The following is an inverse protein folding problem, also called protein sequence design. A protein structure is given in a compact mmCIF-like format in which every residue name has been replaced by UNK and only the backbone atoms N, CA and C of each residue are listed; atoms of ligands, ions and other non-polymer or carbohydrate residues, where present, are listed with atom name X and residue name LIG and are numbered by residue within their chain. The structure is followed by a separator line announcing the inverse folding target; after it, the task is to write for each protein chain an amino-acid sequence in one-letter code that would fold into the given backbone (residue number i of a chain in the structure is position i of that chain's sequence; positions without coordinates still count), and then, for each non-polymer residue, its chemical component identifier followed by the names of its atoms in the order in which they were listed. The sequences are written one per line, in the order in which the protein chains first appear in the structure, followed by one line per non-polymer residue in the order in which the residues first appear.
data_IF_907594961943
#
_entry.id   IF_907594961943
#
_cell.length_a   1.000
_cell.length_b   1.000
_cell.length_c   1.000
_cell.angle_alpha   90.00
_cell.angle_beta   90.00
_cell.angle_gamma   90.00
#
_symmetry.space_group_name_H-M   'P 1'
#
loop_
_entity.id
_entity.type
_entity.pdbx_description
1 polymer ?
#
# COMPACT_ATOMS: atom_id res chain seq x y z
N UNK A 1 -14.95 32.76 23.56
CA UNK A 1 -13.85 32.16 22.44
C UNK A 1 -14.84 30.84 22.45
N UNK A 2 -15.93 30.63 21.12
CA UNK A 2 -16.18 29.66 20.87
C UNK A 2 -15.15 28.21 20.48
N UNK A 3 -15.41 26.98 21.05
CA UNK A 3 -14.69 26.24 20.89
C UNK A 3 -14.91 25.71 19.33
N UNK A 4 -13.44 25.58 18.14
CA UNK A 4 -13.38 24.98 17.23
C UNK A 4 -13.91 24.05 16.99
N UNK A 5 -14.66 24.04 15.96
CA UNK A 5 -15.32 22.37 15.80
C UNK A 5 -14.23 21.66 15.34
N UNK A 6 -14.58 20.05 15.57
CA UNK A 6 -14.44 19.36 16.08
C UNK A 6 -13.39 18.70 14.66
N UNK A 7 -11.53 18.93 14.84
CA UNK A 7 -11.02 18.39 13.56
C UNK A 7 -11.14 16.91 14.28
N UNK A 8 -11.90 16.14 13.80
CA UNK A 8 -12.09 15.00 13.26
C UNK A 8 -10.60 15.17 12.22
N UNK A 9 -9.44 14.77 12.76
CA UNK A 9 -8.31 14.79 11.29
C UNK A 9 -8.31 13.50 10.91
N UNK A 10 -8.48 13.81 9.62
CA UNK A 10 -8.89 12.45 8.79
C UNK A 10 -7.11 12.40 8.53
N UNK A 11 -6.57 11.58 9.36
CA UNK A 11 -4.91 11.27 9.28
C UNK A 11 -4.71 10.93 7.69
N UNK A 12 -3.99 11.78 7.01
CA UNK A 12 -3.75 11.99 5.73
C UNK A 12 -2.47 10.81 5.83
N UNK A 13 -2.89 9.31 4.96
CA UNK A 13 -2.17 8.67 4.09
C UNK A 13 -1.19 8.99 3.35
N UNK A 14 -0.16 8.71 3.49
CA UNK A 14 1.13 8.94 2.34
C UNK A 14 1.05 7.82 1.78
N UNK A 15 0.57 7.59 0.10
CA UNK A 15 0.79 6.42 -0.56
C UNK A 15 2.29 6.96 -1.63
N UNK A 16 2.78 5.69 -2.02
CA UNK A 16 3.83 5.72 -2.68
C UNK A 16 4.05 7.35 -3.82
N UNK A 17 2.59 7.34 -4.46
CA UNK A 17 2.73 8.26 -5.41
C UNK A 17 3.07 10.12 -4.35
N UNK A 18 2.06 9.93 -3.53
CA UNK A 18 2.35 11.47 -2.91
C UNK A 18 3.31 11.20 -1.77
N UNK A 19 4.32 10.28 -1.98
CA UNK A 19 5.64 10.60 -0.95
C UNK A 19 6.28 11.41 -2.11
N UNK A 20 6.44 10.58 -3.42
CA UNK A 20 7.37 10.98 -4.60
C UNK A 20 6.79 12.25 -4.79
N UNK A 21 5.95 12.72 -5.16
CA UNK A 21 5.14 14.24 -4.99
C UNK A 21 5.75 14.81 -3.97
N UNK A 22 5.75 14.45 -2.86
CA UNK A 22 6.58 15.38 -1.98
C UNK A 22 7.99 15.59 -2.16
N UNK A 23 8.44 14.57 -2.27
CA UNK A 23 9.98 15.07 -2.41
C UNK A 23 10.31 15.71 -3.95
N UNK A 24 9.21 15.74 -4.62
CA UNK A 24 9.30 16.74 -5.84
C UNK A 24 9.34 18.09 -5.28
N UNK A 25 8.28 18.68 -4.60
CA UNK A 25 8.10 19.77 -4.65
C UNK A 25 6.71 19.44 -3.23
N UNK A 26 7.37 20.28 -2.11
CA UNK A 26 6.21 20.10 -1.03
C UNK A 26 4.73 20.60 -1.41
N UNK A 27 4.90 22.17 -2.00
CA UNK A 27 3.62 22.49 -2.25
C UNK A 27 2.65 21.73 -3.49
N UNK A 28 3.41 20.64 -4.56
CA UNK A 28 2.91 19.86 -4.95
C UNK A 28 2.08 18.54 -4.08
N UNK A 29 2.47 17.94 -3.07
CA UNK A 29 1.77 17.22 -2.13
C UNK A 29 1.09 17.65 -1.31
N UNK A 30 0.97 19.22 -0.87
CA UNK A 30 0.20 20.00 -1.00
C UNK A 30 -1.45 20.15 -0.83
N UNK A 31 -1.12 20.15 -2.30
CA UNK A 31 -2.08 20.55 -3.22
C UNK A 31 -3.03 19.04 -4.10
N UNK A 32 -2.47 18.21 -3.47
CA UNK A 32 -2.75 17.13 -3.89
C UNK A 32 -3.65 16.36 -2.87
N UNK A 33 -2.99 17.02 -1.78
CA UNK A 33 -3.68 16.47 -0.54
C UNK A 33 -5.06 18.03 -0.08
N UNK A 34 -5.03 18.69 0.09
CA UNK A 34 -5.88 19.65 0.16
C UNK A 34 -6.09 20.67 -1.37
N UNK A 35 -6.94 19.69 -2.36
CA UNK A 35 -6.95 20.24 -3.35
C UNK A 35 -8.01 21.60 -3.18
N UNK A 36 -7.74 22.85 -4.25
CA UNK A 36 -8.50 23.99 -4.27
C UNK A 36 -10.07 23.77 -4.65
N UNK A 37 -10.94 24.32 -3.83
CA UNK A 37 -12.50 24.31 -4.38
C UNK A 37 -12.48 24.24 -6.07
N UNK A 38 -12.82 23.51 -6.58
CA UNK A 38 -13.13 23.55 -8.25
C UNK A 38 -12.22 23.28 -9.34
N UNK A 39 -11.01 22.81 -8.69
CA UNK A 39 -10.52 21.81 -9.79
C UNK A 39 -10.81 20.52 -9.42
N UNK A 40 -11.52 20.72 -10.73
CA UNK A 40 -11.67 19.16 -11.33
C UNK A 40 -9.92 17.88 -11.26
N UNK A 41 -10.56 16.87 -10.60
CA UNK A 41 -9.23 15.96 -9.93
C UNK A 41 -8.95 15.72 -11.67
N UNK A 42 -7.41 15.73 -11.80
CA UNK A 42 -6.81 15.29 -12.90
C UNK A 42 -7.29 13.98 -13.33
N UNK A 43 -8.03 13.61 -14.41
CA UNK A 43 -8.81 12.07 -14.54
C UNK A 43 -7.71 11.56 -15.47
N UNK A 44 -6.77 10.47 -14.56
CA UNK A 44 -6.79 9.34 -15.32
C UNK A 44 -5.43 9.44 -16.39
N UNK A 45 -4.20 9.70 -15.85
CA UNK A 45 -2.78 9.17 -15.91
C UNK A 45 -2.92 7.65 -16.14
N UNK A 46 -2.94 7.39 -17.54
CA UNK A 46 -2.42 5.82 -17.56
C UNK A 46 -2.82 4.24 -16.18
N UNK A 47 -3.70 3.98 -17.11
CA UNK A 47 -4.02 1.99 -16.69
C UNK A 47 -2.96 1.59 -16.63
N UNK A 48 -2.04 1.61 -18.46
CA UNK A 48 -1.16 0.91 -18.37
C UNK A 48 0.26 0.37 -17.59
N UNK A 49 0.71 1.28 -16.57
CA UNK A 49 1.35 0.96 -15.89
C UNK A 49 1.06 0.02 -14.70
N UNK A 50 -0.75 0.77 -14.34
CA UNK A 50 -0.90 -0.12 -13.13
C UNK A 50 -1.38 -2.05 -13.96
N UNK A 51 -2.28 -1.96 -15.25
CA UNK A 51 -1.91 -3.01 -15.79
C UNK A 51 -0.77 -4.46 -16.57
N UNK A 52 0.17 -3.69 -16.31
CA UNK A 52 1.82 -3.99 -16.35
C UNK A 52 2.34 -4.78 -15.33
N UNK A 53 1.98 -3.57 -14.07
CA UNK A 53 1.82 -4.43 -12.43
C UNK A 53 1.67 -5.61 -12.43
N UNK A 54 0.11 -5.50 -12.64
CA UNK A 54 -0.44 -6.79 -12.09
C UNK A 54 0.41 -7.84 -13.18
N UNK A 55 0.70 -8.04 -14.31
CA UNK A 55 1.10 -8.97 -14.97
C UNK A 55 2.91 -9.31 -14.45
N UNK A 56 3.42 -8.44 -14.05
CA UNK A 56 4.29 -8.58 -13.31
C UNK A 56 4.21 -9.40 -11.98
N UNK A 57 3.46 -9.34 -11.27
CA UNK A 57 3.18 -10.00 -10.08
C UNK A 57 2.90 -11.41 -10.55
N UNK A 58 2.09 -11.13 -11.34
CA UNK A 58 1.39 -13.16 -11.68
C UNK A 58 2.43 -13.73 -12.24
N UNK A 59 3.33 -13.25 -13.08
CA UNK A 59 4.58 -13.97 -13.40
C UNK A 59 5.56 -13.99 -12.37
N UNK A 60 5.79 -13.07 -11.24
CA UNK A 60 6.42 -13.78 -10.10
C UNK A 60 5.79 -14.44 -9.22
N UNK A 61 4.35 -14.80 -9.00
CA UNK A 61 3.60 -15.81 -8.52
C UNK A 61 4.31 -17.41 -9.38
N UNK A 62 3.62 -17.48 -10.27
CA UNK A 62 4.61 -18.44 -11.16
C UNK A 62 6.11 -18.84 -11.47
N UNK A 63 6.94 -17.60 -10.97
CA UNK A 63 8.37 -18.48 -11.17
C UNK A 63 8.97 -18.96 -9.90
N UNK A 64 7.85 -17.99 -8.69
CA UNK A 64 8.53 -18.14 -7.34
C UNK A 64 7.14 -19.01 -6.41
N UNK A 65 6.46 -19.99 -6.58
CA UNK A 65 5.16 -20.69 -5.88
C UNK A 65 5.41 -20.33 -4.85
N UNK A 66 4.56 -20.22 -3.87
CA UNK A 66 3.89 -19.64 -2.74
C UNK A 66 2.71 -19.38 -2.44
N UNK A 67 2.24 -18.65 -1.00
CA UNK A 67 1.30 -18.51 -0.72
C UNK A 67 0.91 -17.02 -1.34
N UNK A 68 -0.56 -16.54 -1.40
CA UNK A 68 -0.44 -15.35 -1.60
C UNK A 68 -1.68 -14.41 -1.04
N UNK A 69 -0.80 -13.38 -0.36
CA UNK A 69 -2.47 -12.36 0.24
C UNK A 69 -3.37 -11.74 -0.30
N UNK A 70 -4.33 -11.96 -0.40
CA UNK A 70 -5.34 -11.72 -1.49
C UNK A 70 -6.01 -10.15 -0.54
N UNK A 71 -6.25 -8.73 -0.92
CA UNK A 71 -6.40 -7.66 -1.02
C UNK A 71 -8.24 -7.38 -1.03
N UNK A 72 -8.93 -8.38 -1.15
CA UNK A 72 -10.16 -8.75 -1.60
C UNK A 72 -11.03 -7.96 -0.44
N UNK A 73 -10.68 -8.44 0.72
CA UNK A 73 -10.96 -8.56 2.01
C UNK A 73 -10.80 -6.89 3.04
N UNK A 74 -10.05 -6.24 2.28
CA UNK A 74 -9.16 -4.80 2.63
C UNK A 74 -7.91 -4.75 3.84
N UNK A 75 -7.38 -4.03 4.21
CA UNK A 75 -6.48 -3.99 4.77
C UNK A 75 -5.80 -5.09 5.89
N UNK A 76 -7.11 -4.65 6.85
CA UNK A 76 -7.26 -5.48 8.37
C UNK A 76 -7.05 -7.24 8.23
N UNK A 77 -7.81 -7.60 7.33
CA UNK A 77 -7.97 -9.24 6.39
C UNK A 77 -6.01 -9.44 6.24
N UNK A 78 -6.15 -8.56 5.08
CA UNK A 78 -4.82 -9.15 4.55
C UNK A 78 -3.39 -8.96 5.70
N UNK A 79 -3.08 -7.92 6.52
CA UNK A 79 -2.56 -7.98 7.86
C UNK A 79 -2.80 -9.53 8.51
N UNK A 80 -3.91 -9.80 9.07
CA UNK A 80 -4.31 -11.22 9.76
C UNK A 80 -3.94 -12.41 8.99
N UNK A 81 -4.35 -12.66 7.58
CA UNK A 81 -3.73 -13.53 6.44
C UNK A 81 -2.17 -13.60 6.60
N UNK A 82 -1.78 -12.66 6.59
CA UNK A 82 0.00 -12.33 6.48
C UNK A 82 0.90 -12.83 8.18
N UNK A 83 -0.02 -12.61 9.43
CA UNK A 83 0.67 -13.28 10.48
C UNK A 83 0.45 -14.53 10.43
N UNK A 84 -1.23 -15.23 10.11
CA UNK A 84 -1.34 -16.64 9.67
C UNK A 84 0.04 -17.61 9.17
N UNK A 85 0.15 -16.92 8.04
CA UNK A 85 1.15 -17.50 7.22
C UNK A 85 2.54 -17.78 7.65
N UNK A 86 2.78 -16.24 8.40
CA UNK A 86 3.95 -16.08 9.17
C UNK A 86 4.48 -17.23 10.31
N UNK A 87 3.08 -17.42 10.93
CA UNK A 87 3.11 -18.40 12.23
C UNK A 87 3.84 -19.49 11.37
N UNK A 88 2.84 -20.20 10.35
CA UNK A 88 3.47 -21.57 9.39
C UNK A 88 4.34 -21.52 9.36
N UNK A 89 5.60 -22.15 9.77
CA UNK A 89 6.54 -22.74 9.19
C UNK A 89 6.70 -23.73 8.09
N UNK A 90 5.92 -24.32 7.58
CA UNK A 90 5.73 -24.79 6.11
C UNK A 90 5.91 -23.78 5.40
N UNK A 91 5.52 -22.67 5.48
CA UNK A 91 4.85 -21.74 4.68
C UNK A 91 6.82 -20.68 4.16
N UNK A 92 6.67 -21.26 2.93
CA UNK A 92 7.90 -20.92 2.61
C UNK A 92 8.34 -19.45 2.19
N UNK A 93 7.11 -18.79 1.30
CA UNK A 93 7.27 -17.83 0.30
C UNK A 93 5.53 -17.12 0.40
N UNK A 94 5.20 -15.69 0.09
CA UNK A 94 4.01 -15.36 0.54
C UNK A 94 4.42 -13.89 -0.04
N UNK A 95 3.69 -14.19 -1.01
CA UNK A 95 3.38 -12.75 -2.20
C UNK A 95 2.22 -12.28 -1.40
N UNK A 96 2.60 -10.56 -1.48
CA UNK A 96 2.02 -9.38 -1.38
C UNK A 96 1.52 -9.36 0.38
N UNK A 97 2.87 -10.18 1.02
CA UNK A 97 2.76 -9.97 2.50
C UNK A 97 2.36 -8.95 3.13
N UNK A 98 1.77 -8.38 4.17
CA UNK A 98 1.36 -7.07 4.63
C UNK A 98 1.62 -7.11 6.07
N UNK A 99 2.12 -5.97 6.38
CA UNK A 99 2.61 -5.70 7.44
C UNK A 99 1.86 -3.96 7.87
N UNK A 100 1.63 -3.70 9.11
CA UNK A 100 1.88 -2.60 9.69
C UNK A 100 2.30 -2.32 10.81
N UNK A 101 3.15 -1.14 11.05
CA UNK A 101 3.40 -0.60 12.06
C UNK A 101 3.80 0.89 12.31
N UNK A 102 2.97 1.01 13.54
CA UNK A 102 2.72 2.82 13.87
C UNK A 102 2.52 3.86 12.72
N UNK A 103 1.43 3.42 11.98
CA UNK A 103 0.64 4.10 10.56
C UNK A 103 1.55 4.12 9.45
N UNK A 104 2.63 3.20 9.23
CA UNK A 104 3.10 2.88 8.07
C UNK A 104 2.00 1.50 8.03
N UNK A 105 2.05 1.33 6.62
CA UNK A 105 1.63 0.02 6.08
C UNK A 105 2.65 -0.05 4.84
N UNK A 106 3.22 -1.51 4.69
CA UNK A 106 4.65 -1.86 3.85
C UNK A 106 3.64 -3.70 3.77
N UNK A 107 3.31 -3.14 2.17
CA UNK A 107 2.98 -4.45 1.39
C UNK A 107 4.12 -4.91 0.56
N UNK A 108 4.85 -5.65 1.15
CA UNK A 108 5.74 -6.48 0.12
C UNK A 108 5.53 -7.45 -1.16
N UNK A 109 6.01 -7.32 -2.37
CA UNK A 109 5.73 -8.09 -3.52
C UNK A 109 5.89 -9.65 -2.86
N UNK A 110 7.09 -9.77 -2.42
CA UNK A 110 7.73 -11.56 -1.91
C UNK A 110 8.31 -11.35 -0.76
N UNK A 111 7.65 -11.81 0.14
CA UNK A 111 8.90 -12.79 1.58
C UNK A 111 8.66 -13.81 1.41
N UNK A 112 9.97 -14.04 1.46
CA UNK A 112 10.22 -15.70 1.05
C UNK A 112 11.20 -15.61 2.74
N UNK A 113 10.85 -17.10 3.07
CA UNK A 113 12.34 -17.21 4.71
C UNK A 113 13.63 -17.72 4.15
N UNK A 114 14.95 -17.07 4.47
CA UNK A 114 15.85 -17.61 4.39
C UNK A 114 16.64 -18.15 5.41
N UNK A 115 17.69 -19.25 5.44
CA UNK A 115 18.32 -19.80 6.86
C UNK A 115 19.41 -18.60 7.45
N UNK A 116 19.27 -17.57 6.65
CA UNK A 116 19.79 -16.47 7.30
C UNK A 116 19.06 -15.23 8.14
N UNK A 117 17.70 -15.64 8.06
CA UNK A 117 16.88 -14.65 8.48
C UNK A 117 16.14 -14.00 7.37
#
# INVERSE_FOLDING_TARGET
MPPLPNEQLNKVQLSKSRFIAGLQCPKRLYLEVHPPAGLEAQSGGSNLQIINGYAVGEMACKLYPGSLVAYDSGLSAAIAQTANLVADESVQRIHEATFSFENVLVRVDLLQRSSEG
#
